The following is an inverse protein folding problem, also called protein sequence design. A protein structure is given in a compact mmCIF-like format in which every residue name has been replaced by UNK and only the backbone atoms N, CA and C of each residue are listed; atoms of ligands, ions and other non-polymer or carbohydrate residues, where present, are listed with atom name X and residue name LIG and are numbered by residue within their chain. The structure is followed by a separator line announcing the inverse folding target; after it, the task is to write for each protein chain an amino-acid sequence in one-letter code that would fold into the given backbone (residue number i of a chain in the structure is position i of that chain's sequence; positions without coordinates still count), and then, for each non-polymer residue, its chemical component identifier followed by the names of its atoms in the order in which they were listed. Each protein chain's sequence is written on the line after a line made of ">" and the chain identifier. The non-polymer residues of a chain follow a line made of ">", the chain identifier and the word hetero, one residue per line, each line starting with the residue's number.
data_IF_996443354905
#
_entry.id   IF_996443354905
#
_cell.length_a   1.000
_cell.length_b   1.000
_cell.length_c   1.000
_cell.angle_alpha   90.00
_cell.angle_beta   90.00
_cell.angle_gamma   90.00
#
_symmetry.space_group_name_H-M   'P 1'
#
loop_
_entity.id
_entity.type
_entity.pdbx_description
1 polymer ?
#
# COMPACT_ATOMS: atom_id res chain seq x y z
N UNK A 1 -0.67 25.76 6.89
CA UNK A 1 -0.02 26.57 8.11
C UNK A 1 1.40 25.82 8.18
N UNK A 2 2.30 26.42 7.90
CA UNK A 2 4.19 25.57 7.88
C UNK A 2 4.24 26.96 9.21
N UNK A 3 4.76 25.86 10.12
CA UNK A 3 5.59 26.22 11.59
C UNK A 3 6.00 25.24 11.82
N UNK A 4 7.09 25.13 13.04
CA UNK A 4 7.80 24.53 13.91
C UNK A 4 6.74 24.91 14.98
N UNK A 5 6.00 23.62 15.40
CA UNK A 5 5.20 23.86 16.83
C UNK A 5 6.22 22.22 17.72
N UNK A 6 5.98 23.63 18.99
CA UNK A 6 6.68 22.91 20.38
C UNK A 6 5.18 22.39 21.11
N UNK A 7 5.50 20.96 21.44
CA UNK A 7 4.70 20.43 22.32
C UNK A 7 5.51 20.25 23.87
N UNK A 8 5.11 20.56 24.85
CA UNK A 8 5.95 20.59 25.86
C UNK A 8 5.41 19.80 26.93
N UNK A 9 4.80 18.71 27.02
CA UNK A 9 3.17 17.75 27.81
C UNK A 9 4.68 16.48 28.32
N UNK A 10 4.50 15.77 29.40
CA UNK A 10 5.10 14.63 29.53
C UNK A 10 3.94 14.05 29.76
N UNK A 11 4.16 12.74 29.21
CA UNK A 11 3.63 11.29 29.23
C UNK A 11 4.32 10.23 29.74
N UNK A 12 3.77 9.57 30.91
CA UNK A 12 4.43 8.61 31.56
C UNK A 12 3.63 7.23 31.59
N UNK A 13 4.08 5.92 31.58
CA UNK A 13 3.64 4.66 31.63
C UNK A 13 4.44 3.97 32.18
N UNK A 14 3.63 3.20 33.10
CA UNK A 14 3.78 2.34 33.50
C UNK A 14 4.38 0.55 32.67
N UNK A 15 5.66 0.04 32.19
CA UNK A 15 5.95 -0.89 31.80
C UNK A 15 6.75 -2.13 32.34
N UNK A 16 6.42 -3.33 32.01
CA UNK A 16 7.27 -4.46 32.64
C UNK A 16 8.06 -4.58 32.05
N UNK A 17 9.50 -4.82 32.88
CA UNK A 17 10.75 -4.98 32.20
C UNK A 17 10.61 -5.70 31.23
N UNK A 18 9.95 -6.82 31.50
CA UNK A 18 10.16 -8.27 30.65
C UNK A 18 9.54 -7.89 29.11
N UNK A 19 8.43 -7.00 29.19
CA UNK A 19 7.66 -6.53 28.02
C UNK A 19 8.40 -5.36 26.91
N UNK A 20 9.97 -4.81 27.29
CA UNK A 20 10.44 -3.53 26.76
C UNK A 20 11.19 -4.36 25.35
N UNK A 21 10.71 -5.20 25.20
CA UNK A 21 11.55 -5.60 23.54
C UNK A 21 10.51 -5.92 22.61
N UNK A 22 9.33 -5.97 23.44
CA UNK A 22 8.02 -6.51 22.46
C UNK A 22 7.00 -5.32 22.54
N UNK A 23 7.42 -4.18 23.33
CA UNK A 23 6.81 -2.99 23.51
C UNK A 23 6.89 -1.64 22.64
N UNK A 24 6.45 -1.30 21.65
CA UNK A 24 6.38 -0.74 20.43
C UNK A 24 5.58 1.23 21.21
N UNK A 25 6.12 2.38 21.24
CA UNK A 25 5.76 3.53 21.27
C UNK A 25 5.32 3.81 19.79
N UNK A 26 3.62 4.51 19.74
CA UNK A 26 3.30 4.88 18.47
C UNK A 26 2.98 6.06 18.82
N UNK A 27 3.30 7.30 18.20
CA UNK A 27 2.54 8.66 17.94
C UNK A 27 2.39 9.07 16.66
N UNK A 28 1.17 9.71 16.79
CA UNK A 28 0.45 10.25 15.53
C UNK A 28 0.01 11.74 15.65
N UNK A 29 0.08 12.39 14.96
CA UNK A 29 0.30 13.55 14.67
C UNK A 29 -0.92 14.03 13.75
N UNK A 30 -2.15 15.14 14.59
CA UNK A 30 -3.35 15.34 13.96
C UNK A 30 -3.06 16.79 13.99
N UNK A 31 -3.94 17.11 12.63
CA UNK A 31 -4.16 18.87 11.97
C UNK A 31 -5.75 18.75 12.50
N UNK A 32 -6.12 19.45 13.15
CA UNK A 32 -7.71 19.74 13.22
C UNK A 32 -8.14 20.96 12.83
N UNK A 33 -9.11 21.42 12.15
CA UNK A 33 -9.51 22.18 11.29
C UNK A 33 -10.68 22.96 12.06
N UNK A 34 -10.88 24.05 11.91
CA UNK A 34 -11.83 25.18 12.29
C UNK A 34 -13.11 24.42 12.74
N UNK A 35 -13.70 23.89 11.70
CA UNK A 35 -14.69 22.76 12.06
C UNK A 35 -14.85 21.22 12.79
N UNK A 36 -13.80 21.21 13.49
CA UNK A 36 -13.01 20.10 14.66
C UNK A 36 -13.11 18.56 13.71
N UNK A 37 -12.57 18.84 12.32
CA UNK A 37 -12.29 17.80 11.63
C UNK A 37 -10.93 17.62 11.94
N UNK A 38 -10.45 15.95 12.72
CA UNK A 38 -9.20 15.64 12.54
C UNK A 38 -8.54 15.21 11.10
N UNK A 39 -7.43 15.67 11.06
CA UNK A 39 -6.81 14.98 9.62
C UNK A 39 -5.43 14.66 10.39
N UNK A 40 -4.74 13.08 9.84
CA UNK A 40 -3.57 13.07 10.35
C UNK A 40 -2.34 13.80 9.29
N UNK A 41 -1.54 14.16 9.80
CA UNK A 41 -0.80 14.78 9.11
C UNK A 41 0.81 13.67 8.89
N UNK A 42 1.37 12.96 9.83
CA UNK A 42 1.70 11.66 10.00
C UNK A 42 1.72 10.66 11.00
N UNK A 43 2.62 9.75 11.41
CA UNK A 43 3.06 8.87 12.33
C UNK A 43 4.47 8.40 12.24
N UNK A 44 4.89 7.94 13.82
CA UNK A 44 6.58 7.51 14.07
C UNK A 44 5.76 6.56 15.03
N UNK A 45 6.68 5.16 14.71
CA UNK A 45 7.02 4.18 15.84
C UNK A 45 8.05 3.76 16.11
N UNK A 46 8.51 3.20 17.02
CA UNK A 46 9.90 2.87 17.57
C UNK A 46 9.68 1.49 18.87
N UNK A 47 10.49 0.51 18.95
CA UNK A 47 10.07 -0.08 20.11
C UNK A 47 11.24 0.08 20.64
N UNK A 48 10.24 0.13 22.25
CA UNK A 48 10.91 0.56 23.65
C UNK A 48 12.72 0.05 23.45
N UNK A 49 12.92 -1.37 23.39
CA UNK A 49 13.65 -1.97 24.03
C UNK A 49 15.23 -1.75 23.19
N UNK A 50 15.29 -0.83 21.57
CA UNK A 50 15.43 -0.61 20.82
C UNK A 50 16.61 0.35 21.45
N UNK A 51 15.78 1.36 21.80
CA UNK A 51 15.99 2.73 22.34
C UNK A 51 17.35 2.02 24.01
N UNK A 52 18.27 2.74 23.85
CA UNK A 52 19.20 2.60 25.40
C UNK A 52 18.43 3.67 25.98
N UNK A 53 17.38 3.50 26.93
CA UNK A 53 16.59 4.11 27.84
C UNK A 53 17.25 3.92 29.02
N UNK A 54 18.75 3.92 29.41
CA UNK A 54 19.58 3.31 31.03
C UNK A 54 19.72 4.96 31.25
N UNK A 55 19.24 5.82 30.53
CA UNK A 55 19.59 7.48 30.89
C UNK A 55 18.48 8.63 29.71
N UNK A 56 17.66 9.82 30.48
CA UNK A 56 16.89 10.42 29.53
C UNK A 56 17.66 10.84 28.36
N UNK A 57 16.59 10.03 27.21
CA UNK A 57 16.75 10.24 26.03
C UNK A 57 16.25 11.57 24.97
N UNK A 58 16.75 12.12 24.32
CA UNK A 58 16.32 13.72 23.61
C UNK A 58 16.52 12.86 22.15
N UNK A 59 16.04 12.78 20.95
CA UNK A 59 16.34 12.38 19.80
C UNK A 59 15.00 12.75 18.73
N UNK A 60 15.31 13.31 17.39
CA UNK A 60 14.54 13.39 16.39
C UNK A 60 14.01 12.27 15.97
N UNK A 61 12.91 11.95 16.02
CA UNK A 61 12.02 11.15 14.90
C UNK A 61 11.17 11.98 13.69
N UNK A 62 11.47 10.93 12.71
CA UNK A 62 11.22 11.31 11.80
C UNK A 62 9.55 10.91 11.39
N UNK A 63 8.76 11.82 11.33
CA UNK A 63 7.18 11.85 11.01
C UNK A 63 7.29 11.09 9.53
N UNK A 64 6.90 9.39 9.74
CA UNK A 64 6.43 9.64 8.12
C UNK A 64 4.86 10.13 7.79
N UNK A 65 5.04 10.55 6.72
CA UNK A 65 3.92 11.48 6.36
C UNK A 65 2.50 9.65 6.34
N UNK A 66 1.38 10.37 6.37
CA UNK A 66 0.08 9.25 6.73
C UNK A 66 0.06 8.97 4.97
N UNK A 67 0.40 9.77 3.98
CA UNK A 67 0.14 9.21 2.87
C UNK A 67 0.91 8.12 2.56
N UNK A 68 1.97 7.42 3.08
CA UNK A 68 2.75 5.98 3.24
C UNK A 68 2.62 4.99 3.62
N UNK A 69 1.11 4.98 3.85
CA UNK A 69 0.69 3.81 4.76
C UNK A 69 -0.92 3.49 4.26
N UNK A 70 -0.61 3.18 2.59
CA UNK A 70 -1.75 2.95 2.03
C UNK A 70 -3.14 4.21 2.48
N UNK A 71 -2.76 5.36 1.29
CA UNK A 71 -3.84 5.70 0.81
C UNK A 71 -5.03 4.85 0.18
N UNK A 72 -6.28 4.46 1.05
CA UNK A 72 -7.35 3.87 1.02
C UNK A 72 -7.95 3.83 -0.81
N UNK A 73 -6.87 3.49 -1.59
CA UNK A 73 -7.21 3.65 -2.87
C UNK A 73 -7.82 2.77 -3.81
N UNK A 74 -8.74 2.12 -2.60
CA UNK A 74 -9.84 1.03 -3.23
C UNK A 74 -9.59 -0.37 -2.05
N UNK A 75 -10.70 -1.12 -2.85
CA UNK A 75 -9.94 -2.52 -2.82
C UNK A 75 -10.34 -3.84 -4.00
N UNK A 76 -9.63 -4.67 -3.97
CA UNK A 76 -9.53 -5.63 -5.83
C UNK A 76 -9.67 -7.19 -4.69
N UNK A 77 -10.98 -7.64 -5.51
CA UNK A 77 -11.37 -8.93 -5.55
C UNK A 77 -10.63 -9.77 -6.09
N UNK A 78 -9.78 -10.75 -5.97
CA UNK A 78 -8.86 -11.67 -6.41
C UNK A 78 -8.88 -12.93 -6.22
N UNK A 79 -9.29 -14.52 -7.26
CA UNK A 79 -9.05 -15.69 -7.09
C UNK A 79 -8.04 -15.74 -7.39
N UNK A 80 -7.40 -16.89 -6.31
CA UNK A 80 -5.73 -17.67 -6.69
C UNK A 80 -6.63 -19.08 -6.42
N UNK A 81 -5.85 -19.69 -7.42
CA UNK A 81 -6.16 -21.51 -7.49
C UNK A 81 -4.88 -21.66 -8.36
N UNK A 82 -4.17 -23.12 -7.26
CA UNK A 82 -2.89 -23.53 -7.43
C UNK A 82 -3.66 -25.17 -7.91
N UNK A 83 -3.30 -25.99 -8.83
CA UNK A 83 -3.30 -27.20 -9.41
C UNK A 83 -1.82 -27.67 -9.34
N UNK A 84 -1.29 -28.95 -8.42
CA UNK A 84 -0.22 -29.55 -7.94
C UNK A 84 0.29 -30.34 -9.24
N UNK A 85 -0.37 -30.87 -9.68
CA UNK A 85 -0.22 -32.00 -10.69
C UNK A 85 0.34 -30.97 -11.90
N UNK A 86 -0.06 -29.87 -12.08
CA UNK A 86 0.33 -29.45 -13.02
C UNK A 86 1.35 -28.46 -13.39
N UNK A 87 2.05 -27.99 -11.92
CA UNK A 87 2.48 -27.22 -11.41
C UNK A 87 1.94 -25.49 -11.76
N UNK A 88 0.84 -25.65 -12.09
CA UNK A 88 -0.18 -24.16 -12.00
C UNK A 88 -0.43 -23.20 -11.00
N UNK A 89 0.07 -21.78 -11.48
CA UNK A 89 -0.87 -21.08 -10.25
C UNK A 89 -1.90 -20.13 -11.70
N UNK A 90 -2.86 -20.00 -10.87
CA UNK A 90 -3.51 -19.06 -11.54
C UNK A 90 -4.21 -17.54 -10.68
N UNK A 91 -4.07 -16.34 -10.89
CA UNK A 91 -4.39 -15.59 -10.66
C UNK A 91 -5.48 -15.01 -11.01
N UNK A 92 -6.60 -14.70 -11.04
CA UNK A 92 -7.57 -14.01 -11.57
C UNK A 92 -8.02 -12.41 -10.94
N UNK A 93 -7.58 -11.58 -11.52
CA UNK A 93 -8.30 -10.00 -11.10
C UNK A 93 -9.59 -9.65 -10.79
N UNK A 94 -10.74 -10.30 -10.26
CA UNK A 94 -11.74 -10.35 -10.88
C UNK A 94 -12.68 -8.68 -10.52
N UNK A 95 -12.52 -7.61 -9.90
CA UNK A 95 -12.98 -6.92 -9.57
C UNK A 95 -12.12 -5.50 -8.87
N UNK A 96 -12.36 -4.35 -8.97
CA UNK A 96 -11.77 -3.73 -8.15
C UNK A 96 -12.80 -2.78 -7.12
N UNK A 97 -13.24 -2.34 -6.48
CA UNK A 97 -14.41 -1.35 -5.40
C UNK A 97 -13.82 -0.07 -4.76
N UNK A 98 -14.48 1.24 -4.83
CA UNK A 98 -14.41 1.99 -4.31
C UNK A 98 -12.61 2.84 -4.33
N UNK A 99 -12.29 2.87 -5.55
CA UNK A 99 -10.99 3.01 -6.30
C UNK A 99 -11.34 4.92 -6.28
N UNK A 100 -9.99 5.88 -5.55
CA UNK A 100 -9.89 6.27 -5.62
C UNK A 100 -8.55 6.69 -6.62
N UNK A 101 -8.97 8.14 -7.69
CA UNK A 101 -8.60 7.78 -8.54
C UNK A 101 -7.91 9.72 -8.54
N UNK A 102 -6.29 9.98 -8.41
CA UNK A 102 -5.66 10.83 -7.97
C UNK A 102 -6.42 12.35 -8.98
N UNK A 103 -6.86 12.05 -10.44
CA UNK A 103 -6.97 13.05 -11.20
C UNK A 103 -8.32 12.89 -11.56
N UNK A 104 -9.80 13.41 -10.59
CA UNK A 104 -10.75 14.12 -10.79
C UNK A 104 -10.69 15.69 -11.47
N UNK A 105 -9.86 15.66 -12.44
CA UNK A 105 -9.18 16.84 -13.07
C UNK A 105 -10.23 17.17 -14.25
N UNK A 106 -11.43 17.77 -14.19
CA UNK A 106 -12.07 18.90 -14.95
C UNK A 106 -11.19 20.18 -15.32
N UNK A 107 -10.44 19.86 -16.36
CA UNK A 107 -9.31 20.75 -16.93
C UNK A 107 -9.93 21.49 -18.07
N UNK A 108 -10.55 22.55 -17.45
CA UNK A 108 -11.44 23.50 -18.22
C UNK A 108 -12.43 23.06 -18.71
N UNK A 109 -13.49 23.02 -18.04
CA UNK A 109 -14.48 22.52 -18.27
C UNK A 109 -14.57 20.93 -19.00
N UNK A 110 -13.04 20.54 -19.80
CA UNK A 110 -13.57 19.73 -20.73
C UNK A 110 -13.23 18.00 -19.72
N UNK A 111 -14.05 16.88 -19.86
CA UNK A 111 -14.10 16.09 -19.03
C UNK A 111 -13.34 14.94 -20.06
N UNK A 112 -11.79 14.67 -19.50
CA UNK A 112 -11.14 14.25 -20.17
C UNK A 112 -11.00 12.32 -19.90
N UNK A 113 -10.76 11.84 -20.42
CA UNK A 113 -11.44 10.34 -20.30
C UNK A 113 -9.62 9.52 -19.68
N UNK A 114 -10.29 9.07 -18.94
CA UNK A 114 -9.77 8.35 -17.65
C UNK A 114 -9.10 7.06 -18.23
N UNK A 115 -8.60 6.07 -18.00
CA UNK A 115 -8.40 4.65 -18.27
C UNK A 115 -7.63 4.29 -16.64
N UNK A 116 -8.38 2.93 -16.47
CA UNK A 116 -7.39 2.11 -15.39
C UNK A 116 -7.01 0.78 -15.75
N UNK A 117 -5.49 0.29 -15.64
CA UNK A 117 -5.51 -1.24 -15.94
C UNK A 117 -4.63 -1.32 -14.67
N UNK A 118 -4.37 -2.70 -14.48
CA UNK A 118 -3.29 -3.54 -13.33
C UNK A 118 -2.49 -4.33 -14.42
N UNK A 119 -1.49 -4.68 -13.57
CA UNK A 119 -0.26 -5.43 -13.63
C UNK A 119 -0.09 -6.44 -12.74
N UNK A 120 -0.41 -7.68 -12.81
CA UNK A 120 -0.29 -8.77 -12.50
C UNK A 120 1.15 -9.78 -12.52
N UNK A 121 1.36 -9.68 -11.40
CA UNK A 121 3.80 -9.90 -11.46
C UNK A 121 3.62 -11.09 -10.44
N UNK A 122 4.36 -12.14 -10.97
CA UNK A 122 4.74 -13.03 -10.49
C UNK A 122 6.42 -12.53 -9.97
N UNK A 123 6.18 -12.72 -8.77
CA UNK A 123 7.87 -12.40 -8.18
C UNK A 123 8.68 -13.81 -7.64
N UNK A 124 9.66 -14.14 -7.41
CA UNK A 124 10.19 -15.36 -7.07
C UNK A 124 11.60 -14.54 -6.58
N UNK A 125 12.08 -14.81 -5.59
CA UNK A 125 13.89 -14.25 -5.25
C UNK A 125 13.98 -12.98 -5.18
N UNK A 126 12.48 -12.33 -5.25
CA UNK A 126 12.65 -10.44 -5.22
C UNK A 126 12.98 -10.51 -7.13
N UNK A 127 12.89 -11.39 -7.95
CA UNK A 127 13.01 -11.03 -9.11
C UNK A 127 11.72 -11.19 -9.53
N UNK A 128 11.24 -10.57 -10.96
CA UNK A 128 10.04 -10.64 -11.65
C UNK A 128 10.23 -12.07 -12.66
N UNK A 129 9.51 -12.92 -12.41
CA UNK A 129 9.42 -14.32 -13.52
C UNK A 129 8.50 -13.67 -14.86
N UNK A 130 6.90 -13.40 -14.29
CA UNK A 130 6.17 -13.36 -14.92
C UNK A 130 5.65 -11.99 -15.03
N UNK A 131 5.24 -11.01 -15.89
CA UNK A 131 4.10 -9.70 -15.74
C UNK A 131 3.35 -9.79 -16.66
N UNK A 132 2.05 -9.65 -16.34
CA UNK A 132 0.83 -9.55 -17.38
C UNK A 132 0.03 -8.20 -17.27
N UNK A 133 0.00 -7.23 -18.07
CA UNK A 133 -0.82 -6.68 -18.43
C UNK A 133 -2.40 -6.84 -18.30
N UNK A 134 -3.06 -6.28 -18.05
CA UNK A 134 -4.74 -5.86 -18.24
C UNK A 134 -5.01 -5.22 -19.20
N UNK A 135 -6.56 -5.70 -19.92
CA UNK A 135 -6.97 -4.12 -20.97
C UNK A 135 -7.46 -3.32 -19.96
N UNK A 136 -7.54 -1.91 -20.44
CA UNK A 136 -7.79 -0.96 -20.18
C UNK A 136 -9.36 -0.54 -20.23
N UNK A 137 -9.77 -0.22 -18.70
CA UNK A 137 -10.96 0.03 -18.07
C UNK A 137 -11.32 1.45 -18.23
N UNK A 138 -12.94 1.75 -18.22
CA UNK A 138 -13.08 3.17 -17.77
C UNK A 138 -12.87 3.54 -16.40
N UNK A 139 -11.69 4.74 -15.95
CA UNK A 139 -11.78 4.95 -14.63
C UNK A 139 -12.83 6.04 -14.18
N UNK A 140 -13.85 6.09 -14.87
CA UNK A 140 -15.41 7.00 -14.32
C UNK A 140 -15.85 5.66 -13.33
N UNK A 141 -15.77 4.78 -13.79
CA UNK A 141 -16.20 3.50 -12.82
C UNK A 141 -14.90 3.29 -11.67
N UNK A 142 -15.86 3.55 -10.66
CA UNK A 142 -14.79 3.52 -9.10
C UNK A 142 -14.82 1.61 -8.77
N UNK A 143 -15.73 1.05 -9.72
CA UNK A 143 -15.87 -0.18 -9.32
C UNK A 143 -15.92 -1.26 -10.97
N UNK A 144 -14.49 -1.29 -11.24
CA UNK A 144 -14.25 -2.19 -12.94
C UNK A 144 -14.21 -3.74 -11.94
N UNK A 145 -14.95 -4.02 -12.91
CA UNK A 145 -15.05 -5.55 -13.28
C UNK A 145 -13.51 -6.07 -14.43
N UNK A 146 -12.78 -6.40 -13.95
CA UNK A 146 -11.39 -6.96 -14.56
C UNK A 146 -12.01 -8.30 -15.26
N UNK A 147 -11.94 -9.41 -14.75
CA UNK A 147 -12.13 -10.67 -15.06
C UNK A 147 -11.11 -11.49 -15.89
N UNK A 148 -10.31 -10.88 -15.46
CA UNK A 148 -8.94 -11.39 -16.40
C UNK A 148 -7.78 -12.31 -15.56
N UNK A 149 -7.76 -13.32 -15.85
CA UNK A 149 -6.65 -14.13 -15.64
C UNK A 149 -5.20 -14.76 -15.61
N UNK A 150 -4.57 -14.27 -14.97
CA UNK A 150 -2.97 -14.66 -15.38
C UNK A 150 -2.53 -15.90 -14.71
N UNK A 151 -1.69 -16.83 -15.82
CA UNK A 151 -1.54 -17.87 -14.79
C UNK A 151 0.37 -18.36 -15.49
N UNK A 152 0.49 -18.90 -14.36
CA UNK A 152 1.69 -19.32 -14.26
C UNK A 152 2.07 -20.48 -13.77
N UNK A 153 3.28 -20.88 -14.30
CA UNK A 153 4.22 -22.69 -14.34
C UNK A 153 4.85 -21.94 -12.80
N UNK A 154 4.76 -22.75 -11.95
CA UNK A 154 5.51 -22.38 -10.70
C UNK A 154 5.11 -24.00 -9.48
N UNK A 155 6.42 -24.76 -9.63
CA UNK A 155 6.37 -26.18 -8.63
C UNK A 155 5.83 -25.88 -7.56
N UNK A 156 5.66 -26.35 -6.77
CA UNK A 156 5.28 -26.96 -5.43
C UNK A 156 6.47 -26.16 -4.58
N UNK A 157 7.32 -26.82 -4.56
CA UNK A 157 8.88 -26.29 -4.15
C UNK A 157 9.00 -24.70 -4.46
N UNK A 158 8.55 -24.28 -5.57
CA UNK A 158 8.96 -22.48 -5.75
C UNK A 158 7.94 -21.43 -5.30
N UNK A 159 6.66 -22.17 -4.88
CA UNK A 159 5.40 -21.44 -4.97
C UNK A 159 5.85 -20.77 -2.86
N UNK A 160 6.71 -21.49 -2.43
CA UNK A 160 7.22 -20.90 -0.49
C UNK A 160 7.62 -19.71 -1.03
N UNK A 161 8.45 -19.38 -2.20
CA UNK A 161 9.54 -18.27 -2.41
C UNK A 161 8.94 -17.49 -3.35
N UNK A 162 7.85 -17.90 -3.67
CA UNK A 162 6.76 -16.28 -4.78
C UNK A 162 5.81 -16.14 -3.89
N UNK A 163 5.92 -14.59 -4.38
CA UNK A 163 4.69 -14.14 -4.17
C UNK A 163 4.37 -13.06 -5.34
N UNK A 164 2.69 -12.72 -5.37
CA UNK A 164 2.30 -11.98 -6.61
C UNK A 164 1.91 -10.85 -5.67
N UNK A 165 2.41 -9.41 -7.17
CA UNK A 165 2.56 -8.22 -6.91
C UNK A 165 1.22 -8.35 -8.12
N UNK A 166 0.06 -7.03 -7.47
CA UNK A 166 -0.96 -6.68 -8.46
C UNK A 166 -0.76 -5.33 -8.30
N UNK A 167 -1.08 -3.86 -9.15
CA UNK A 167 -0.50 -2.84 -9.41
C UNK A 167 -1.73 -2.24 -10.16
N UNK A 168 -2.47 -1.34 -9.18
CA UNK A 168 -3.14 -0.23 -10.37
C UNK A 168 -3.08 0.64 -10.57
N UNK A 169 -3.36 1.04 -12.04
CA UNK A 169 -2.32 2.29 -12.69
C UNK A 169 -3.54 3.20 -12.77
N UNK A 170 -3.58 5.05 -12.88
CA UNK A 170 -4.42 5.65 -13.96
C UNK A 170 -3.53 6.37 -15.09
N UNK A 171 -4.29 5.86 -16.03
CA UNK A 171 -3.32 6.67 -17.45
C UNK A 171 -4.60 7.54 -17.72
N UNK A 172 -3.75 9.06 -18.40
CA UNK A 172 -4.80 10.37 -18.92
C UNK A 172 -4.25 9.94 -20.32
N UNK A 173 -5.63 10.13 -21.40
CA UNK A 173 -5.44 10.10 -22.84
C UNK A 173 -4.33 11.46 -23.16
N UNK A 174 -4.51 12.47 -23.14
CA UNK A 174 -3.59 13.70 -23.31
C UNK A 174 -1.87 13.20 -23.09
N UNK A 175 -1.85 13.09 -21.82
CA UNK A 175 -0.62 13.17 -21.47
C UNK A 175 0.47 11.72 -21.63
N UNK A 176 -0.35 10.69 -21.59
CA UNK A 176 0.27 9.46 -21.36
C UNK A 176 1.10 9.24 -20.16
N UNK A 177 0.61 10.03 -19.33
CA UNK A 177 0.82 9.98 -17.92
C UNK A 177 0.62 8.99 -17.09
N UNK A 178 0.88 8.00 -16.63
CA UNK A 178 0.52 6.88 -15.47
C UNK A 178 1.10 7.15 -14.29
N UNK A 179 0.35 7.29 -13.28
CA UNK A 179 -0.03 7.36 -12.23
C UNK A 179 -0.54 5.76 -11.22
N UNK A 180 0.26 5.51 -10.11
CA UNK A 180 -0.12 3.82 -9.24
C UNK A 180 -0.95 4.58 -8.55
N UNK A 181 -2.24 3.97 -8.54
CA UNK A 181 -3.74 4.30 -7.97
C UNK A 181 -2.71 3.53 -6.51
N UNK A 182 -2.53 2.10 -6.43
CA UNK A 182 -2.24 1.58 -5.39
C UNK A 182 -2.15 -0.28 -5.49
N UNK A 183 -1.28 -1.18 -4.75
CA UNK A 183 -0.95 -1.97 -5.13
C UNK A 183 -1.33 -3.29 -3.79
N UNK A 184 -1.24 -4.45 -4.26
CA UNK A 184 -1.52 -5.58 -3.18
C UNK A 184 -0.39 -6.42 -3.39
N UNK A 185 0.16 -7.23 -2.55
CA UNK A 185 0.71 -8.43 -2.41
C UNK A 185 0.34 -9.59 -1.67
N UNK A 186 0.08 -10.73 -2.42
CA UNK A 186 -0.40 -11.92 -2.23
C UNK A 186 1.20 -12.92 -1.79
N UNK A 187 1.18 -13.42 -0.66
CA UNK A 187 2.33 -14.30 -0.59
C UNK A 187 3.04 -14.78 0.99
N UNK A 188 4.03 -15.14 1.28
CA UNK A 188 4.34 -15.34 2.77
C UNK A 188 5.58 -14.26 2.69
N UNK A 189 6.55 -14.05 1.46
CA UNK A 189 7.27 -13.19 1.63
C UNK A 189 7.15 -11.87 1.21
N UNK A 190 6.15 -11.79 0.64
CA UNK A 190 6.17 -10.33 -0.11
C UNK A 190 6.46 -8.78 0.33
N UNK A 191 5.60 -9.26 2.14
CA UNK A 191 5.59 -8.11 3.26
C UNK A 191 7.44 -7.53 3.78
N UNK A 192 8.00 -8.54 2.98
CA UNK A 192 9.43 -8.32 3.70
C UNK A 192 10.86 -7.59 2.78
N UNK A 193 9.85 -8.05 1.33
CA UNK A 193 10.61 -7.27 0.09
C UNK A 193 10.92 -5.93 -0.53
N UNK A 194 10.19 -5.29 0.18
CA UNK A 194 9.78 -3.60 0.05
C UNK A 194 10.32 -3.19 0.80
N UNK A 195 11.14 -3.57 2.24
CA UNK A 195 11.76 -2.58 2.82
C UNK A 195 12.87 -2.04 2.86
#
# INVERSE_FOLDING_TARGET
>A
CGGNVEYNSLMKWKIDDRLLTQTTLHAILYCISENNIEKIVGETAFKVGELYIFQPLTTWLNIRDDNDICSWSGEVLISLCYHPTSSRLTCTLVQARNLIFQKKKLISGIMLYQHCYATISLIRRNEIVKKTKTCYYRSVDSNPLFNETSTFMVTGKELFETFIRIVLFEITTQNSKVYEIGHTILGSHGKNAYK
#
